data_IF_831628086089
#
_entry.id   IF_831628086089
#
_cell.length_a   1.000
_cell.length_b   1.000
_cell.length_c   1.000
_cell.angle_alpha   90.00
_cell.angle_beta   90.00
_cell.angle_gamma   90.00
#
_symmetry.space_group_name_H-M   'P 1'
#
loop_
_entity.id
_entity.type
_entity.pdbx_description
1 polymer ?
#
# COMPACT_ATOMS: atom_id res chain seq x y z
N UNK A 1 -41.13 -42.22 17.41
CA UNK A 1 -38.93 -41.82 17.95
C UNK A 1 -38.27 -42.28 17.44
N UNK A 2 -37.26 -40.88 16.77
CA UNK A 2 -36.53 -41.24 15.99
C UNK A 2 -35.31 -41.50 17.32
N UNK A 3 -34.20 -42.36 16.63
CA UNK A 3 -33.71 -42.72 17.81
C UNK A 3 -31.74 -41.97 17.44
N UNK A 4 -31.01 -41.07 17.65
CA UNK A 4 -29.98 -40.78 17.26
C UNK A 4 -28.77 -41.26 17.73
N UNK A 5 -28.46 -42.12 16.52
CA UNK A 5 -27.30 -43.26 16.52
C UNK A 5 -25.82 -41.98 16.54
N UNK A 6 -25.67 -41.94 17.55
CA UNK A 6 -24.26 -41.23 18.16
C UNK A 6 -22.88 -42.14 18.00
N UNK A 7 -22.52 -42.14 17.03
CA UNK A 7 -21.05 -43.18 16.21
C UNK A 7 -19.89 -41.57 16.82
N UNK A 8 -19.34 -42.05 18.24
CA UNK A 8 -17.72 -41.65 18.68
C UNK A 8 -16.70 -42.55 18.47
N UNK A 9 -16.49 -42.94 17.15
CA UNK A 9 -15.02 -43.97 16.88
C UNK A 9 -14.25 -43.27 17.53
N UNK A 10 -13.21 -43.23 18.63
CA UNK A 10 -12.17 -42.38 19.18
C UNK A 10 -11.22 -42.73 18.38
N UNK A 11 -10.97 -41.31 17.66
CA UNK A 11 -9.58 -41.51 16.90
C UNK A 11 -8.03 -41.89 17.87
N UNK A 12 -7.13 -42.86 17.08
CA UNK A 12 -6.39 -43.35 18.00
C UNK A 12 -5.32 -41.78 17.75
N UNK A 13 -4.36 -41.94 18.60
CA UNK A 13 -3.07 -41.37 19.08
C UNK A 13 -2.32 -41.33 17.86
N UNK A 14 -2.19 -42.41 17.16
CA UNK A 14 -1.15 -42.54 16.21
C UNK A 14 -1.88 -41.78 14.75
N UNK A 15 -3.36 -42.14 14.28
CA UNK A 15 -3.41 -41.30 13.14
C UNK A 15 -3.94 -39.59 13.23
N UNK A 16 -4.00 -39.32 14.58
CA UNK A 16 -3.52 -38.08 15.17
C UNK A 16 -2.27 -37.64 14.68
N UNK A 17 -1.26 -38.31 15.39
CA UNK A 17 0.08 -38.43 15.28
C UNK A 17 0.46 -37.77 13.84
N UNK A 18 0.17 -38.78 12.95
CA UNK A 18 0.73 -38.62 11.49
C UNK A 18 -0.04 -37.16 10.32
N UNK A 19 -1.27 -36.97 11.02
CA UNK A 19 -2.01 -35.57 10.82
C UNK A 19 -0.72 -34.79 11.40
N UNK A 20 -0.71 -34.21 12.22
CA UNK A 20 0.04 -33.42 12.74
C UNK A 20 1.78 -32.90 12.07
N UNK A 21 1.95 -34.50 11.81
CA UNK A 21 3.22 -34.29 11.54
C UNK A 21 3.54 -34.11 9.96
N UNK A 22 2.85 -34.35 9.30
CA UNK A 22 2.56 -33.96 7.88
C UNK A 22 2.24 -32.26 8.06
N UNK A 23 1.00 -31.92 8.64
CA UNK A 23 0.58 -30.21 8.78
C UNK A 23 2.52 -29.51 9.38
N UNK A 24 2.96 -30.10 10.31
CA UNK A 24 3.94 -29.21 10.52
C UNK A 24 4.93 -29.26 9.41
N UNK A 25 5.39 -30.31 8.64
CA UNK A 25 6.32 -30.20 7.52
C UNK A 25 5.48 -29.12 6.38
N UNK A 26 4.53 -29.11 6.57
CA UNK A 26 3.79 -28.42 5.41
C UNK A 26 3.77 -26.92 5.76
N UNK A 27 3.61 -26.35 6.81
CA UNK A 27 3.80 -24.87 7.61
C UNK A 27 5.04 -24.88 7.72
N UNK A 28 6.04 -25.30 8.02
CA UNK A 28 7.57 -25.35 8.01
C UNK A 28 8.12 -24.27 6.06
N UNK A 29 7.63 -24.98 5.45
CA UNK A 29 8.04 -24.78 3.86
C UNK A 29 7.73 -23.58 3.46
N UNK A 30 5.83 -23.64 3.99
CA UNK A 30 5.02 -22.21 3.84
C UNK A 30 5.59 -20.88 4.29
N UNK A 31 6.43 -21.34 5.58
CA UNK A 31 6.64 -19.84 6.49
C UNK A 31 7.33 -19.18 5.16
N UNK A 32 8.35 -20.03 5.00
CA UNK A 32 9.64 -19.42 4.05
C UNK A 32 9.17 -18.91 2.66
N UNK A 33 8.14 -19.29 2.10
CA UNK A 33 7.93 -18.98 0.62
C UNK A 33 6.67 -17.64 1.30
N UNK A 34 5.94 -17.45 2.05
CA UNK A 34 5.17 -16.07 2.60
C UNK A 34 5.91 -14.59 3.00
N UNK A 35 7.13 -14.70 3.23
CA UNK A 35 7.75 -13.69 3.39
C UNK A 35 7.42 -13.09 2.38
N UNK A 36 8.40 -13.09 0.97
CA UNK A 36 8.28 -12.53 -0.01
C UNK A 36 7.32 -12.04 -0.52
N UNK A 37 5.96 -12.71 -0.58
CA UNK A 37 4.58 -12.79 -0.57
C UNK A 37 3.98 -11.40 -0.06
N UNK A 38 4.23 -11.19 1.80
CA UNK A 38 3.64 -10.54 2.43
C UNK A 38 4.38 -9.26 1.70
N UNK A 39 6.07 -9.33 1.61
CA UNK A 39 6.59 -7.89 1.26
C UNK A 39 6.13 -7.29 0.19
N UNK A 40 5.92 -7.79 -1.14
CA UNK A 40 4.75 -7.56 -1.93
C UNK A 40 3.93 -7.01 -2.20
N UNK A 41 2.94 -7.67 -0.79
CA UNK A 41 1.62 -6.96 -0.85
C UNK A 41 1.49 -5.90 0.41
N UNK A 42 2.81 -5.76 0.90
CA UNK A 42 3.03 -4.44 1.54
C UNK A 42 3.09 -3.27 0.78
N UNK A 43 4.05 -3.44 -0.41
CA UNK A 43 4.55 -2.88 -1.08
C UNK A 43 3.21 -2.21 -2.01
N UNK A 44 2.70 -2.97 -2.68
CA UNK A 44 1.74 -2.83 -3.44
C UNK A 44 0.40 -1.76 -2.74
N UNK A 45 0.09 -2.42 -1.40
CA UNK A 45 -0.29 -1.45 -0.50
C UNK A 45 0.00 0.17 -0.74
N UNK A 46 1.12 0.37 -0.26
CA UNK A 46 1.97 1.51 -0.34
C UNK A 46 1.83 2.22 -1.44
N UNK A 47 2.00 1.48 -2.62
CA UNK A 47 1.88 2.35 -3.89
C UNK A 47 0.88 2.54 -4.29
N UNK A 48 -0.38 1.45 -3.96
CA UNK A 48 -2.16 2.22 -4.02
C UNK A 48 -2.31 2.64 -2.89
N UNK A 49 -1.54 2.91 -2.01
CA UNK A 49 -2.04 4.67 -1.11
C UNK A 49 -1.89 5.56 -1.98
N UNK A 50 -0.28 6.05 -2.51
CA UNK A 50 -0.15 6.60 -3.20
C UNK A 50 -0.69 7.60 -4.54
N UNK A 51 -1.26 6.24 -5.05
CA UNK A 51 -2.56 6.62 -6.61
C UNK A 51 -3.37 7.03 -5.75
N UNK A 52 -4.26 6.31 -4.95
CA UNK A 52 -5.49 6.95 -4.40
C UNK A 52 -4.97 8.34 -3.81
N UNK A 53 -4.04 8.46 -3.14
CA UNK A 53 -3.97 10.23 -2.82
C UNK A 53 -3.75 11.05 -4.38
N UNK A 54 -3.33 10.60 -5.24
CA UNK A 54 -2.92 11.25 -6.16
C UNK A 54 -4.76 11.47 -7.00
N UNK A 55 -5.63 10.64 -7.17
CA UNK A 55 -6.74 10.44 -7.50
C UNK A 55 -8.05 11.62 -6.59
N UNK A 56 -7.55 11.78 -5.30
CA UNK A 56 -8.25 12.38 -3.97
C UNK A 56 -7.61 14.15 -4.71
N UNK A 57 -6.55 14.04 -5.15
CA UNK A 57 -5.80 15.56 -5.65
C UNK A 57 -6.56 16.08 -7.06
N UNK A 58 -6.90 14.74 -7.59
CA UNK A 58 -7.50 15.27 -9.17
C UNK A 58 -8.72 15.59 -8.61
N UNK A 59 -9.85 14.79 -7.68
CA UNK A 59 -11.09 15.64 -7.26
C UNK A 59 -10.99 16.76 -6.77
N UNK A 60 -10.44 17.27 -5.63
CA UNK A 60 -10.09 18.38 -5.15
C UNK A 60 -9.90 19.39 -6.47
N UNK A 61 -9.14 19.15 -7.09
CA UNK A 61 -9.09 20.35 -8.73
C UNK A 61 -9.87 20.45 -9.32
N UNK A 62 -10.65 18.99 -9.20
CA UNK A 62 -11.89 19.25 -10.16
C UNK A 62 -12.93 19.97 -9.58
N UNK A 63 -12.52 20.16 -8.26
CA UNK A 63 -13.78 21.12 -7.29
C UNK A 63 -13.88 22.36 -7.42
N UNK A 64 -12.66 22.67 -7.63
CA UNK A 64 -12.17 24.01 -7.46
C UNK A 64 -12.60 24.53 -9.13
N UNK A 65 -13.24 26.06 -8.83
CA UNK A 65 -13.66 26.46 -9.75
C UNK A 65 -12.72 27.06 -11.05
N UNK A 66 -11.49 26.78 -11.12
CA UNK A 66 -10.47 27.45 -11.11
C UNK A 66 -9.71 26.50 -11.49
N UNK A 67 -9.98 24.83 -11.86
CA UNK A 67 -8.35 23.61 -11.59
C UNK A 67 -7.41 24.50 -10.97
N UNK A 68 -6.99 25.50 -9.93
CA UNK A 68 -6.10 25.83 -9.49
C UNK A 68 -4.66 25.23 -8.95
N UNK A 69 -4.06 24.86 -9.02
CA UNK A 69 -3.02 24.36 -9.18
C UNK A 69 -2.26 25.46 -7.82
N UNK A 70 -2.60 24.48 -6.49
CA UNK A 70 -1.76 25.51 -5.40
C UNK A 70 -0.03 25.67 -5.30
N UNK A 71 0.21 27.15 -5.26
CA UNK A 71 2.30 27.42 -5.02
C UNK A 71 2.67 26.64 -4.29
N UNK A 72 3.18 25.65 -4.93
CA UNK A 72 4.15 24.65 -3.84
C UNK A 72 2.92 23.09 -3.91
N UNK A 73 2.26 23.03 -4.89
CA UNK A 73 1.41 21.77 -4.44
C UNK A 73 0.61 21.41 -3.57
N UNK A 74 -0.48 20.46 -3.69
CA UNK A 74 -0.68 19.97 -2.40
C UNK A 74 0.01 19.40 -1.03
N UNK A 75 0.36 20.25 -0.09
CA UNK A 75 1.14 19.61 1.10
C UNK A 75 0.34 19.12 2.51
N UNK A 76 0.48 17.69 2.34
CA UNK A 76 0.36 17.16 3.81
C UNK A 76 1.58 17.19 4.62
N UNK A 77 1.15 17.18 6.07
CA UNK A 77 2.09 17.48 7.18
C UNK A 77 1.54 17.24 8.70
N UNK A 78 1.92 16.07 9.00
CA UNK A 78 1.44 15.95 10.47
C UNK A 78 2.48 16.51 11.36
N UNK A 79 2.24 17.31 12.34
CA UNK A 79 0.85 17.65 12.96
C UNK A 79 0.40 18.85 12.37
N UNK A 80 0.37 19.37 11.51
CA UNK A 80 -0.24 20.43 10.86
C UNK A 80 0.45 21.74 10.39
N UNK A 81 0.71 21.43 9.43
CA UNK A 81 0.89 23.29 8.77
C UNK A 81 0.90 23.37 7.21
N UNK A 82 -0.69 23.74 7.24
CA UNK A 82 -1.48 24.03 5.83
C UNK A 82 -2.12 22.90 5.05
N UNK A 83 -3.17 22.08 5.74
CA UNK A 83 -3.79 21.24 5.50
C UNK A 83 -4.55 21.81 4.28
N UNK A 84 -4.15 21.46 2.57
CA UNK A 84 -4.78 21.71 2.08
C UNK A 84 -6.12 20.61 1.03
N UNK A 85 -6.82 21.14 1.75
CA UNK A 85 -8.28 20.05 1.17
C UNK A 85 -8.18 18.50 0.57
N UNK A 86 -7.39 17.67 0.30
CA UNK A 86 -6.88 16.38 0.15
C UNK A 86 -7.86 15.64 1.25
N UNK A 87 -7.47 15.85 2.53
CA UNK A 87 -8.02 15.09 3.93
C UNK A 87 -9.56 14.73 3.55
N UNK A 88 -10.10 16.26 3.00
CA UNK A 88 -11.54 15.78 3.02
C UNK A 88 -12.06 15.07 1.98
N UNK A 89 -11.23 14.58 0.87
CA UNK A 89 -11.26 12.73 0.52
C UNK A 89 -10.24 11.74 0.19
N UNK A 90 -9.74 11.66 1.64
CA UNK A 90 -8.53 10.42 2.02
C UNK A 90 -8.89 10.41 3.50
N UNK A 91 -9.44 9.02 3.60
CA UNK A 91 -9.52 8.72 5.24
C UNK A 91 -8.20 7.95 5.31
N UNK A 92 -7.68 8.57 6.43
CA UNK A 92 -6.74 7.73 7.47
C UNK A 92 -4.83 7.54 6.30
N UNK A 93 -5.08 8.28 5.99
CA UNK A 93 -3.45 8.29 5.39
C UNK A 93 -2.68 7.61 6.45
N UNK A 94 -1.52 6.77 6.37
CA UNK A 94 -0.99 6.52 7.77
C UNK A 94 0.70 7.16 7.08
N UNK A 95 0.78 8.14 6.34
CA UNK A 95 2.05 8.42 6.45
C UNK A 95 2.26 10.19 6.64
N UNK A 96 3.46 10.35 7.62
CA UNK A 96 3.35 11.66 8.45
C UNK A 96 3.60 13.16 7.40
N UNK A 97 4.30 13.14 5.93
CA UNK A 97 4.06 13.67 5.14
C UNK A 97 4.42 13.38 3.34
N UNK A 98 3.89 14.22 2.48
CA UNK A 98 3.92 14.01 1.41
C UNK A 98 3.70 15.28 0.70
N UNK A 99 3.65 15.98 -0.87
CA UNK A 99 3.40 16.45 -1.08
C UNK A 99 2.94 16.24 -2.73
N UNK A 100 1.89 16.32 -3.26
CA UNK A 100 1.29 16.18 -4.85
C UNK A 100 1.51 17.35 -5.50
N UNK A 101 1.82 17.50 -6.48
CA UNK A 101 2.59 18.83 -7.32
C UNK A 101 1.81 17.42 -9.14
N UNK A 102 1.14 18.88 -9.37
CA UNK A 102 0.52 19.09 -10.90
C UNK A 102 1.61 19.93 -11.50
N UNK A 103 2.14 18.60 -13.07
CA UNK A 103 2.92 20.03 -14.03
C UNK A 103 2.11 20.09 -14.69
N UNK A 104 1.82 21.35 -15.22
CA UNK A 104 0.63 21.88 -15.95
C UNK A 104 0.86 22.17 -17.63
N UNK A 105 2.64 21.57 -17.99
CA UNK A 105 3.15 21.33 -19.10
C UNK A 105 2.82 20.00 -19.99
N UNK A 106 3.24 19.14 -18.61
CA UNK A 106 2.61 17.39 -19.47
C UNK A 106 1.55 16.98 -19.20
N UNK A 107 0.37 17.89 -17.97
CA UNK A 107 -0.38 17.05 -17.70
C UNK A 107 -0.44 15.73 -16.56
N UNK A 108 1.07 16.02 -15.85
CA UNK A 108 0.73 15.12 -15.32
C UNK A 108 0.94 14.83 -13.60
N UNK A 109 0.85 14.63 -12.94
CA UNK A 109 0.44 14.56 -11.22
C UNK A 109 1.55 13.72 -10.75
N UNK A 110 2.68 14.21 -9.98
CA UNK A 110 3.67 13.37 -8.99
C UNK A 110 3.17 13.61 -7.58
N UNK A 111 3.69 12.81 -7.09
CA UNK A 111 3.43 12.73 -5.76
C UNK A 111 5.40 12.64 -4.98
N UNK A 112 5.65 13.10 -4.29
CA UNK A 112 6.83 13.22 -3.51
C UNK A 112 6.65 13.34 -1.81
N UNK A 113 7.94 13.07 -1.27
CA UNK A 113 8.19 12.42 0.25
C UNK A 113 7.23 11.28 0.65
N UNK A 114 6.40 10.42 -0.33
CA UNK A 114 5.38 9.39 0.09
C UNK A 114 6.84 8.32 -0.14
N UNK A 115 6.29 7.35 0.96
CA UNK A 115 7.21 5.88 0.91
C UNK A 115 7.04 4.70 -0.49
N UNK A 116 6.34 5.41 -1.27
CA UNK A 116 6.00 4.16 -2.46
C UNK A 116 7.27 4.87 -3.65
N UNK A 117 8.22 6.21 -3.23
CA UNK A 117 9.34 6.33 -4.06
C UNK A 117 10.72 5.54 -3.38
N UNK A 118 10.82 4.58 -2.84
CA UNK A 118 11.64 3.80 -2.52
C UNK A 118 11.21 2.37 -3.05
N UNK A 119 10.58 2.07 -2.90
CA UNK A 119 9.22 0.84 -3.68
C UNK A 119 9.55 0.85 -5.38
N UNK A 120 9.05 2.11 -6.16
CA UNK A 120 9.27 1.94 -7.35
C UNK A 120 10.33 2.80 -8.45
N UNK A 121 10.82 3.82 -7.50
CA UNK A 121 12.75 4.35 -8.26
C UNK A 121 13.42 3.57 -7.34
N UNK A 122 14.07 2.79 -7.90
CA UNK A 122 15.73 2.05 -7.50
C UNK A 122 16.71 3.03 -7.72
N UNK A 123 16.66 4.15 -7.25
CA UNK A 123 17.22 5.87 -7.41
C UNK A 123 18.09 5.42 -6.20
N UNK A 124 19.37 4.98 -5.79
CA UNK A 124 19.36 4.79 -4.47
C UNK A 124 20.52 6.12 -4.12
N UNK A 125 20.96 6.62 -3.48
CA UNK A 125 21.82 7.18 -3.01
C UNK A 125 23.38 6.56 -2.69
N UNK A 126 24.22 7.23 -2.78
CA UNK A 126 25.56 7.07 -2.51
C UNK A 126 25.65 6.01 -1.99
N UNK A 127 24.88 6.05 -0.63
CA UNK A 127 24.98 5.17 0.54
C UNK A 127 24.05 3.63 0.30
N UNK A 128 23.29 3.58 -0.83
CA UNK A 128 22.65 2.50 -0.80
C UNK A 128 21.02 2.51 -0.29
N UNK A 129 20.52 4.20 0.20
CA UNK A 129 18.97 4.28 0.80
C UNK A 129 17.83 4.70 -0.66
N UNK A 130 16.89 5.10 -0.73
CA UNK A 130 16.25 5.42 -1.41
C UNK A 130 16.37 6.79 -2.18
N UNK A 131 16.29 7.50 -2.73
CA UNK A 131 16.44 9.06 -2.83
C UNK A 131 15.26 9.39 -3.17
N UNK A 132 15.14 10.12 -2.47
CA UNK A 132 13.58 11.26 -2.02
C UNK A 132 13.75 11.97 -3.70
N UNK A 133 12.99 11.26 -4.69
CA UNK A 133 12.23 11.57 -5.75
C UNK A 133 11.00 12.27 -6.67
N UNK A 134 10.34 12.99 -6.71
CA UNK A 134 8.99 13.27 -7.54
C UNK A 134 8.89 11.62 -8.39
N UNK A 135 7.09 10.64 -7.92
CA UNK A 135 7.12 10.04 -8.93
C UNK A 135 5.89 10.38 -9.67
N UNK A 136 5.95 9.83 -11.09
CA UNK A 136 4.78 10.48 -12.11
C UNK A 136 4.00 9.14 -11.27
N UNK A 137 2.06 9.13 -11.79
CA UNK A 137 1.71 8.35 -11.66
C UNK A 137 1.42 7.56 -12.36
N UNK A 138 1.89 7.27 -13.62
CA UNK A 138 2.38 6.55 -14.46
C UNK A 138 2.92 5.40 -14.52
N UNK A 139 4.11 5.56 -13.39
CA UNK A 139 5.42 4.67 -12.76
C UNK A 139 4.59 4.03 -11.69
N UNK A 140 3.62 4.55 -10.77
CA UNK A 140 3.04 4.47 -9.94
C UNK A 140 2.13 2.92 -10.46
N UNK A 141 1.25 3.17 -11.40
CA UNK A 141 0.13 2.57 -12.37
C UNK A 141 1.02 1.68 -12.84
N UNK A 142 1.96 1.54 -13.67
CA UNK A 142 3.26 0.55 -13.87
C UNK A 142 3.36 -0.85 -12.89
N UNK A 143 3.54 -0.01 -11.94
CA UNK A 143 4.21 -0.78 -10.59
C UNK A 143 3.30 -1.77 -10.02
N UNK A 144 1.66 -1.80 -10.14
CA UNK A 144 0.41 -2.68 -9.57
C UNK A 144 0.13 -2.90 -10.98
N UNK A 145 0.65 -3.34 -12.41
CA UNK A 145 0.34 -4.27 -13.40
C UNK A 145 0.88 -5.46 -12.99
#
# INVERSE_FOLDING_TARGET
>A
METYFRSQRGLTLVELLAVIVILGIMATIAVLSLRTVIENVSNEAIVAEAVNIIQATKLERSHQRDNAVPNGGWVHQNPNVNQRAIEDYIDNVNFTSYIVTFDSTNGVYEILGHPAEGIVNDSKDSNGKPTIQSIEESVLLQFME
#
